data_IF_400083000537
#
_entry.id   IF_400083000537
#
_cell.length_a   1.000
_cell.length_b   1.000
_cell.length_c   1.000
_cell.angle_alpha   90.00
_cell.angle_beta   90.00
_cell.angle_gamma   90.00
#
_symmetry.space_group_name_H-M   'P 1'
#
loop_
_entity.id
_entity.type
_entity.pdbx_description
1 polymer ?
#
# COMPACT_ATOMS: atom_id res chain seq x y z
N UNK A 1 4.55 12.57 -12.06
CA UNK A 1 4.40 10.98 -11.39
C UNK A 1 3.25 11.21 -9.98
N UNK A 2 2.68 10.07 -9.62
CA UNK A 2 1.48 10.30 -8.93
C UNK A 2 2.67 9.49 -7.62
N UNK A 3 2.65 10.48 -6.57
CA UNK A 3 2.76 9.52 -5.08
C UNK A 3 1.99 9.06 -4.08
N UNK A 4 1.74 7.79 -3.58
CA UNK A 4 0.58 8.11 -2.71
C UNK A 4 1.79 7.51 -1.66
N UNK A 5 1.73 8.45 -0.14
CA UNK A 5 2.25 7.93 1.58
C UNK A 5 1.43 8.22 2.31
N UNK A 6 1.81 7.13 3.32
CA UNK A 6 1.07 7.03 4.60
C UNK A 6 1.64 5.75 5.02
N UNK A 7 0.30 5.63 5.85
CA UNK A 7 0.52 4.59 6.56
C UNK A 7 -1.12 3.84 7.19
N UNK A 8 -1.01 2.83 8.21
CA UNK A 8 -1.95 2.31 8.64
C UNK A 8 -1.57 1.40 9.85
N UNK A 9 -2.49 0.94 10.89
CA UNK A 9 -2.29 0.17 11.72
C UNK A 9 -2.50 -1.06 11.63
N UNK A 10 -1.73 -2.54 11.94
CA UNK A 10 -2.31 -3.86 12.40
C UNK A 10 -1.90 -4.42 13.45
N UNK A 11 -2.77 -4.55 14.68
CA UNK A 11 -2.49 -5.16 15.50
C UNK A 11 -1.29 -6.41 15.58
N UNK A 12 -0.28 -5.99 16.64
CA UNK A 12 0.78 -6.90 16.52
C UNK A 12 0.43 -8.46 16.49
N UNK A 13 -0.26 -8.49 17.61
CA UNK A 13 -0.71 -9.97 17.17
C UNK A 13 -1.26 -10.69 16.43
N UNK A 14 -1.92 -10.20 15.37
CA UNK A 14 -2.17 -10.06 13.99
C UNK A 14 -1.47 -10.02 13.10
N UNK A 15 -0.14 -9.35 13.21
CA UNK A 15 1.01 -9.63 11.95
C UNK A 15 1.46 -11.07 11.47
N UNK A 16 1.48 -11.60 12.02
CA UNK A 16 1.33 -13.07 11.29
C UNK A 16 0.99 -13.94 10.13
N UNK A 17 -0.33 -13.21 10.18
CA UNK A 17 -1.19 -13.68 9.90
C UNK A 17 -1.39 -12.48 8.31
N UNK A 18 -1.51 -11.25 9.14
CA UNK A 18 -1.28 -9.95 7.98
C UNK A 18 -0.13 -10.09 6.88
N UNK A 19 0.85 -10.69 7.28
CA UNK A 19 2.00 -11.04 6.39
C UNK A 19 1.96 -11.02 5.05
N UNK A 20 1.52 -12.79 5.03
CA UNK A 20 1.28 -13.19 3.45
C UNK A 20 0.19 -12.40 2.52
N UNK A 21 -0.82 -11.91 3.77
CA UNK A 21 -1.78 -11.23 2.82
C UNK A 21 -1.16 -9.47 1.89
N UNK A 22 -0.26 -9.58 3.01
CA UNK A 22 0.66 -8.09 2.13
C UNK A 22 0.92 -8.57 1.24
N UNK A 23 1.84 -9.02 1.10
CA UNK A 23 3.06 -9.83 0.11
C UNK A 23 2.20 -9.90 -0.85
N UNK A 24 0.56 -11.01 -1.01
CA UNK A 24 0.35 -10.85 -2.09
C UNK A 24 0.20 -9.84 -2.51
N UNK A 25 -0.80 -9.12 -2.31
CA UNK A 25 -1.28 -7.70 -2.48
C UNK A 25 0.17 -6.75 -3.51
N UNK A 26 1.26 -6.63 -2.66
CA UNK A 26 2.05 -6.28 -3.28
C UNK A 26 2.29 -6.75 -4.50
N UNK A 27 3.14 -8.25 -4.90
CA UNK A 27 3.25 -8.82 -5.95
C UNK A 27 2.21 -8.45 -6.81
N UNK A 28 0.95 -8.72 -6.77
CA UNK A 28 -0.02 -8.40 -7.74
C UNK A 28 0.03 -6.98 -7.96
N UNK A 29 0.00 -6.13 -7.61
CA UNK A 29 -0.03 -4.64 -7.49
C UNK A 29 1.39 -4.47 -8.77
N UNK A 30 2.72 -4.93 -8.06
CA UNK A 30 3.76 -4.46 -8.54
C UNK A 30 3.27 -4.78 -10.43
N UNK A 31 2.91 -5.63 -10.75
CA UNK A 31 2.54 -6.12 -12.24
C UNK A 31 1.32 -5.19 -12.68
N UNK A 32 1.16 -4.19 -12.26
CA UNK A 32 -0.23 -3.36 -12.72
C UNK A 32 0.39 -2.50 -13.30
N UNK A 33 -0.15 -2.21 -14.71
CA UNK A 33 0.17 -1.35 -15.63
C UNK A 33 0.12 0.42 -14.89
N UNK A 34 1.35 0.44 -14.93
CA UNK A 34 1.85 2.57 -14.27
C UNK A 34 2.09 1.97 -13.11
N UNK A 35 2.37 0.58 -12.77
CA UNK A 35 2.93 0.55 -11.40
C UNK A 35 4.38 0.82 -10.96
N UNK A 36 4.96 1.94 -10.56
CA UNK A 36 6.37 2.51 -10.59
C UNK A 36 6.79 1.49 -9.28
N UNK A 37 6.50 1.93 -8.06
CA UNK A 37 6.72 1.01 -7.05
C UNK A 37 5.54 1.06 -6.14
N UNK A 38 5.22 0.08 -5.21
CA UNK A 38 4.17 -0.46 -3.98
C UNK A 38 4.65 -1.08 -3.18
N UNK A 39 4.62 -0.31 -1.92
CA UNK A 39 5.46 -0.76 -0.67
C UNK A 39 4.95 -0.69 0.16
N UNK A 40 4.68 -1.54 1.56
CA UNK A 40 4.21 -1.89 2.58
C UNK A 40 5.71 -1.81 3.29
N UNK A 41 5.92 -1.95 4.20
CA UNK A 41 7.17 -1.58 5.32
C UNK A 41 6.59 -1.51 6.84
N UNK A 42 7.21 -2.72 7.66
CA UNK A 42 6.83 -2.29 8.62
C UNK A 42 8.24 -1.21 9.49
N UNK A 43 7.36 -0.62 10.59
CA UNK A 43 8.29 0.27 10.81
C UNK A 43 9.16 -0.35 12.24
N UNK A 44 10.47 -0.02 11.71
CA UNK A 44 11.56 -0.69 13.16
C UNK A 44 11.07 -0.49 14.35
N UNK A 45 10.47 0.78 15.02
CA UNK A 45 10.24 1.03 16.08
C UNK A 45 8.94 1.36 16.60
N UNK A 46 8.15 0.91 16.06
CA UNK A 46 6.38 0.65 16.11
C UNK A 46 5.82 -0.50 16.03
N UNK A 47 5.94 -1.69 16.51
CA UNK A 47 5.09 -2.91 15.58
C UNK A 47 3.73 -2.33 15.72
N UNK A 48 3.51 -2.72 14.60
CA UNK A 48 2.07 -3.15 13.91
C UNK A 48 1.93 -1.40 13.28
N UNK A 49 2.77 -0.66 13.17
CA UNK A 49 2.79 0.22 12.30
C UNK A 49 3.28 0.06 10.72
N UNK A 50 2.62 -0.09 9.65
CA UNK A 50 3.06 0.07 8.11
C UNK A 50 3.20 1.08 7.73
N UNK A 51 4.11 1.45 7.29
CA UNK A 51 4.20 2.61 6.18
C UNK A 51 3.65 2.07 4.38
N UNK A 52 3.44 2.67 4.15
CA UNK A 52 3.00 3.14 2.96
C UNK A 52 3.50 4.06 1.51
N UNK A 53 4.13 3.23 0.47
CA UNK A 53 4.97 4.34 -0.22
C UNK A 53 4.16 3.68 -1.83
N UNK A 54 3.93 4.45 -2.59
CA UNK A 54 3.86 3.70 -4.24
C UNK A 54 3.99 5.35 -4.89
N UNK A 55 4.51 4.90 -6.62
CA UNK A 55 4.66 5.81 -7.18
C UNK A 55 3.94 4.96 -8.26
N UNK A 56 3.03 5.69 -9.15
CA UNK A 56 2.39 5.75 -10.41
C UNK A 56 2.76 6.43 -11.57
N UNK A 57 2.54 6.10 -12.70
CA UNK A 57 2.96 7.24 -14.19
C UNK A 57 1.96 8.02 -13.50
N UNK A 58 0.84 7.92 -13.70
CA UNK A 58 -0.66 8.64 -13.79
C UNK A 58 -1.50 8.64 -12.82
N UNK A 59 -2.65 9.36 -12.30
CA UNK A 59 -3.60 9.11 -11.72
C UNK A 59 -4.68 8.27 -12.41
N UNK A 60 -4.99 8.20 -13.50
CA UNK A 60 -5.50 7.35 -13.99
C UNK A 60 -5.18 5.34 -13.60
N UNK A 61 -3.96 5.16 -13.40
CA UNK A 61 -3.70 4.03 -13.32
C UNK A 61 -3.63 3.70 -11.72
N UNK A 62 -3.28 4.81 -11.02
CA UNK A 62 -4.06 4.46 -9.59
C UNK A 62 -5.20 4.18 -9.27
N UNK A 63 -6.26 5.10 -10.50
CA UNK A 63 -7.63 4.81 -10.53
C UNK A 63 -8.28 3.17 -10.51
N UNK A 64 -7.28 2.72 -11.53
CA UNK A 64 -7.68 1.48 -12.09
C UNK A 64 -7.21 0.32 -11.03
N UNK A 65 -6.03 0.66 -10.10
CA UNK A 65 -5.50 -0.06 -8.94
C UNK A 65 -6.59 -0.59 -8.07
N UNK A 66 -7.38 0.88 -7.83
CA UNK A 66 -8.41 1.15 -6.76
C UNK A 66 -9.67 -0.16 -6.97
N UNK A 67 -9.80 -0.18 -8.20
CA UNK A 67 -11.01 -0.96 -8.31
C UNK A 67 -10.38 -2.77 -8.86
N UNK A 68 -9.27 -3.12 -9.00
CA UNK A 68 -8.95 -4.35 -9.16
C UNK A 68 -9.42 -5.56 -7.93
N UNK A 69 -9.64 -6.69 -8.84
CA UNK A 69 -10.23 -8.03 -7.68
C UNK A 69 -9.58 -7.93 -6.43
N UNK A 70 -7.95 -7.88 -6.62
CA UNK A 70 -7.12 -8.27 -5.83
C UNK A 70 -6.79 -6.92 -4.37
N UNK A 71 -7.32 -5.72 -4.62
CA UNK A 71 -7.64 -5.02 -4.05
C UNK A 71 -8.89 -5.11 -3.08
N UNK A 72 -10.09 -5.56 -3.86
CA UNK A 72 -11.38 -5.35 -3.10
C UNK A 72 -10.86 -6.37 -2.11
N UNK A 73 -10.02 -8.10 -2.23
CA UNK A 73 -9.96 -8.67 -1.54
C UNK A 73 -9.12 -8.29 -0.44
N UNK A 74 -8.34 -8.30 -0.84
CA UNK A 74 -7.40 -7.02 0.76
C UNK A 74 -8.02 -6.11 1.10
N UNK A 75 -9.29 -5.35 1.03
CA UNK A 75 -9.96 -4.63 1.58
C UNK A 75 -10.98 -5.25 2.57
N UNK A 76 -11.44 -6.20 2.36
CA UNK A 76 -12.09 -7.39 2.88
C UNK A 76 -11.13 -7.70 4.19
N UNK A 77 -9.70 -8.81 4.00
CA UNK A 77 -9.21 -9.48 4.61
C UNK A 77 -8.49 -8.76 6.08
N UNK A 78 -8.14 -6.94 4.92
CA UNK A 78 -7.62 -6.51 6.29
C UNK A 78 -8.14 -5.77 6.81
N UNK A 79 -9.88 -5.65 6.93
CA UNK A 79 -10.66 -5.59 7.69
C UNK A 79 -11.24 -5.87 8.83
N UNK A 80 -10.91 -7.39 8.23
CA UNK A 80 -11.57 -8.80 9.82
C UNK A 80 -10.15 -8.70 10.55
N UNK A 81 -8.97 -8.33 9.98
CA UNK A 81 -7.19 -8.41 10.80
C UNK A 81 -7.51 -7.19 11.66
N UNK A 82 -8.40 -6.42 11.54
CA UNK A 82 -8.51 -4.71 12.57
C UNK A 82 -7.49 -3.89 12.16
N UNK A 83 -7.22 -3.78 10.92
CA UNK A 83 -6.71 -2.32 10.60
C UNK A 83 -7.53 -1.36 11.03
N UNK A 84 -6.32 0.07 11.59
CA UNK A 84 -7.02 1.00 11.98
C UNK A 84 -6.14 2.20 11.70
N UNK A 85 -6.18 3.52 11.52
CA UNK A 85 -5.29 4.41 12.16
C UNK A 85 -4.83 4.63 10.07
N UNK A 86 -5.11 4.54 9.32
CA UNK A 86 -5.34 4.89 7.91
C UNK A 86 -4.97 5.97 7.67
N UNK A 87 -4.16 6.38 7.25
CA UNK A 87 -3.86 7.84 6.76
C UNK A 87 -2.42 7.49 5.63
N UNK A 88 -3.55 8.13 4.45
CA UNK A 88 -2.74 8.40 3.35
C UNK A 88 -3.01 9.15 2.31
N UNK A 89 -1.81 9.54 1.77
CA UNK A 89 -2.23 10.71 1.07
C UNK A 89 -1.39 11.11 -0.22
N UNK A 90 -2.31 11.13 -1.28
CA UNK A 90 -1.99 11.00 -2.61
C UNK A 90 -1.17 12.94 -2.99
N UNK A 91 -0.15 12.37 -3.98
CA UNK A 91 0.69 14.04 -4.47
C UNK A 91 0.54 14.09 -5.75
N UNK A 92 0.98 14.83 -6.29
CA UNK A 92 1.13 14.94 -7.93
C UNK A 92 2.69 15.47 -7.59
N UNK A 93 3.40 15.16 -8.40
CA UNK A 93 4.68 15.44 -8.38
C UNK A 93 5.95 15.26 -9.41
N UNK A 94 6.93 15.93 -9.50
CA UNK A 94 7.90 15.73 -11.24
C UNK A 94 8.51 14.35 -10.74
N UNK A 95 9.17 14.26 -11.43
CA UNK A 95 9.84 13.18 -11.82
C UNK A 95 10.96 12.81 -10.89
N UNK A 96 11.08 14.28 -10.06
CA UNK A 96 12.31 14.00 -9.48
C UNK A 96 13.40 13.88 -9.95
N UNK A 97 14.39 14.04 -8.91
CA UNK A 97 15.92 13.62 -9.35
C UNK A 97 16.69 13.50 -8.46
N UNK A 98 17.60 12.12 -8.99
CA UNK A 98 18.54 11.67 -7.75
C UNK A 98 18.91 12.39 -6.99
N UNK A 99 19.48 12.15 -5.81
CA UNK A 99 20.26 12.72 -4.62
C UNK A 99 21.61 12.38 -4.86
#
# INVERSE_FOLDING_TARGET
>A
MILVIGQFRMPPENMAAARPLMSKVMLATRTEDGCVEYNYAEDLLDPGLIRVSEVWESRAQLTAHLKTEHMAVWVTERAALGLSGRAITVFEASEGTPL
#
